data_IF_570894857120
#
_entry.id   IF_570894857120
#
_cell.length_a   1.000
_cell.length_b   1.000
_cell.length_c   1.000
_cell.angle_alpha   90.00
_cell.angle_beta   90.00
_cell.angle_gamma   90.00
#
_symmetry.space_group_name_H-M   'P 1'
#
loop_
_entity.id
_entity.type
_entity.pdbx_description
1 polymer ?
#
# COMPACT_ATOMS: atom_id res chain seq x y z
N UNK A 1 -48.94 44.81 -22.27
CA UNK A 1 -48.16 45.56 -22.05
C UNK A 1 -47.75 44.57 -20.46
N UNK A 2 -46.31 44.38 -20.31
CA UNK A 2 -45.88 44.03 -19.06
C UNK A 2 -46.07 42.23 -19.06
N UNK A 3 -45.39 41.38 -18.62
CA UNK A 3 -44.10 41.91 -17.69
C UNK A 3 -43.14 40.53 -17.96
N UNK A 4 -42.05 41.18 -17.92
CA UNK A 4 -40.09 40.31 -17.96
C UNK A 4 -40.36 39.73 -16.25
N UNK A 5 -39.96 38.40 -16.50
CA UNK A 5 -39.05 37.65 -15.69
C UNK A 5 -38.26 36.14 -15.83
N UNK A 6 -36.90 36.55 -16.55
CA UNK A 6 -36.19 35.58 -16.46
C UNK A 6 -36.39 34.69 -15.42
N UNK A 7 -36.47 33.29 -15.68
CA UNK A 7 -36.20 32.38 -14.82
C UNK A 7 -34.81 31.39 -14.90
N UNK A 8 -33.47 31.86 -14.76
CA UNK A 8 -32.61 30.90 -13.82
C UNK A 8 -32.55 29.77 -14.85
N UNK A 9 -30.88 29.76 -15.68
CA UNK A 9 -30.23 28.95 -15.54
C UNK A 9 -29.96 27.53 -14.49
N UNK A 10 -30.40 26.79 -14.62
CA UNK A 10 -29.27 25.71 -13.79
C UNK A 10 -28.23 25.79 -14.12
N UNK A 11 -26.98 25.12 -14.18
CA UNK A 11 -26.76 24.38 -12.85
C UNK A 11 -25.23 24.56 -12.02
N UNK A 12 -25.68 24.32 -11.24
CA UNK A 12 -24.13 23.12 -9.96
C UNK A 12 -24.57 22.99 -8.80
N UNK A 13 -24.83 21.96 -8.45
CA UNK A 13 -24.55 21.11 -7.28
C UNK A 13 -23.09 20.48 -7.42
N UNK A 14 -22.08 21.67 -6.58
CA UNK A 14 -20.67 21.80 -6.54
C UNK A 14 -20.78 20.65 -5.17
N UNK A 15 -20.60 19.25 -5.76
CA UNK A 15 -20.20 17.84 -4.48
C UNK A 15 -18.68 18.49 -4.46
N UNK A 16 -18.65 19.11 -3.87
CA UNK A 16 -16.79 18.64 -3.71
C UNK A 16 -16.29 17.85 -3.53
N UNK A 17 -15.27 17.72 -4.58
CA UNK A 17 -14.43 16.41 -5.21
C UNK A 17 -13.64 15.70 -4.07
N UNK A 18 -13.82 14.19 -3.58
CA UNK A 18 -12.80 13.69 -4.05
C UNK A 18 -13.59 12.19 -5.12
N UNK A 19 -13.41 12.20 -5.90
CA UNK A 19 -13.58 10.64 -6.73
C UNK A 19 -11.99 10.45 -6.79
N UNK A 20 -11.81 9.40 -5.43
CA UNK A 20 -10.41 8.56 -5.06
C UNK A 20 -10.61 7.55 -5.34
N UNK A 21 -12.05 6.97 -6.43
CA UNK A 21 -11.72 6.16 -7.61
C UNK A 21 -10.39 5.93 -8.72
N UNK A 22 -9.19 5.55 -7.66
CA UNK A 22 -8.31 5.58 -8.09
C UNK A 22 -7.85 4.01 -7.85
N UNK A 23 -9.22 3.10 -8.36
CA UNK A 23 -8.03 1.70 -8.86
C UNK A 23 -6.60 2.43 -9.06
N UNK A 24 -5.67 2.30 -7.53
CA UNK A 24 -4.23 1.83 -7.41
C UNK A 24 -3.95 0.86 -8.33
N UNK A 25 -4.50 0.31 -9.27
CA UNK A 25 -3.61 0.17 -10.31
C UNK A 25 -2.38 0.86 -10.57
N UNK A 26 -1.26 0.74 -8.99
CA UNK A 26 -0.33 0.89 -8.84
C UNK A 26 0.36 -0.79 -9.50
N UNK A 27 0.25 -0.79 -11.22
CA UNK A 27 0.89 -1.70 -11.95
C UNK A 27 2.36 -2.16 -11.02
N UNK A 28 2.38 -2.54 -10.08
CA UNK A 28 3.55 -3.50 -9.34
C UNK A 28 3.89 -4.70 -9.73
N UNK A 29 3.53 -4.32 -11.25
CA UNK A 29 4.12 -5.71 -12.00
C UNK A 29 5.59 -6.03 -12.33
N UNK A 30 6.24 -5.41 -11.47
CA UNK A 30 7.04 -5.40 -10.76
C UNK A 30 7.76 -4.89 -9.66
N UNK A 31 7.02 -5.99 -8.52
CA UNK A 31 6.92 -5.95 -7.26
C UNK A 31 8.00 -5.37 -6.56
N UNK A 32 7.63 -4.32 -5.63
CA UNK A 32 9.06 -3.86 -4.51
C UNK A 32 9.06 -5.06 -3.72
N UNK A 33 10.47 -5.57 -3.90
CA UNK A 33 11.58 -6.04 -3.03
C UNK A 33 11.75 -6.33 -2.10
N UNK A 34 11.03 -7.03 -0.74
CA UNK A 34 11.22 -7.00 0.72
C UNK A 34 12.85 -7.80 1.03
N UNK A 35 13.72 -6.52 1.15
CA UNK A 35 14.68 -6.95 2.00
C UNK A 35 15.17 -7.30 3.06
N UNK A 36 16.06 -7.93 3.76
CA UNK A 36 16.23 -8.53 4.93
C UNK A 36 15.85 -7.51 5.86
N UNK A 37 17.00 -6.12 5.53
CA UNK A 37 16.82 -5.00 5.96
C UNK A 37 15.33 -4.21 6.23
N UNK A 38 14.26 -4.23 5.44
CA UNK A 38 13.10 -3.74 5.70
C UNK A 38 12.37 -5.13 6.38
N UNK A 39 12.55 -6.15 6.97
CA UNK A 39 12.05 -7.33 7.32
C UNK A 39 12.74 -7.02 8.64
N UNK A 40 13.79 -6.70 8.74
CA UNK A 40 14.34 -6.53 10.13
C UNK A 40 13.61 -5.36 10.90
N UNK A 41 13.46 -4.28 9.96
CA UNK A 41 12.73 -2.75 10.41
C UNK A 41 11.08 -3.71 10.80
N UNK A 42 10.72 -4.14 10.19
CA UNK A 42 9.24 -4.28 10.47
C UNK A 42 9.04 -5.50 11.86
N UNK A 43 9.71 -6.14 12.45
CA UNK A 43 10.07 -7.62 13.12
C UNK A 43 10.57 -6.47 14.50
N UNK A 44 11.46 -5.57 13.93
CA UNK A 44 12.38 -5.19 15.27
C UNK A 44 13.46 -5.74 15.87
N UNK A 45 13.93 -6.76 14.92
CA UNK A 45 14.84 -7.42 15.05
C UNK A 45 16.19 -6.34 14.73
N UNK A 46 17.18 -6.93 15.47
CA UNK A 46 18.61 -6.38 15.46
C UNK A 46 19.22 -7.34 14.94
N UNK A 47 18.98 -8.27 14.31
CA UNK A 47 19.64 -9.63 14.13
C UNK A 47 19.54 -9.90 12.59
N UNK A 48 20.85 -9.87 11.62
CA UNK A 48 20.49 -9.91 10.41
C UNK A 48 20.59 -11.39 10.20
N UNK A 49 21.20 -12.16 10.94
CA UNK A 49 21.14 -13.56 10.60
C UNK A 49 19.43 -14.12 10.64
N UNK A 50 18.80 -13.71 11.65
CA UNK A 50 17.51 -14.20 11.98
C UNK A 50 16.50 -13.90 11.35
N UNK A 51 16.75 -12.29 10.67
CA UNK A 51 15.76 -11.71 9.83
C UNK A 51 16.04 -12.42 8.76
N UNK A 52 17.22 -13.06 7.97
CA UNK A 52 17.58 -13.65 6.66
C UNK A 52 17.21 -15.13 6.75
N UNK A 53 16.74 -15.44 8.03
CA UNK A 53 16.20 -17.07 8.09
C UNK A 53 14.39 -16.52 7.65
N UNK A 54 14.17 -15.97 8.46
CA UNK A 54 12.89 -15.58 8.18
C UNK A 54 12.30 -14.91 6.85
N UNK A 55 13.12 -14.08 6.27
CA UNK A 55 13.02 -14.22 4.82
C UNK A 55 12.95 -15.11 4.09
N UNK A 56 13.79 -16.09 4.09
CA UNK A 56 14.03 -17.54 3.61
C UNK A 56 12.65 -18.79 3.98
N UNK A 57 12.54 -18.85 5.17
CA UNK A 57 11.43 -19.39 5.35
C UNK A 57 9.96 -19.03 5.27
N UNK A 58 10.07 -17.73 4.93
CA UNK A 58 8.41 -16.75 4.40
C UNK A 58 8.44 -17.06 2.94
N UNK A 59 9.19 -17.04 1.90
CA UNK A 59 9.80 -17.41 0.25
C UNK A 59 9.71 -18.57 0.62
N UNK A 60 9.98 -20.11 1.07
CA UNK A 60 10.30 -20.94 0.87
C UNK A 60 8.15 -21.81 1.27
N UNK A 61 7.79 -21.40 1.88
CA UNK A 61 6.18 -20.94 2.19
C UNK A 61 5.45 -20.95 1.05
N UNK A 62 5.89 -19.52 0.13
CA UNK A 62 5.26 -18.95 -0.96
C UNK A 62 4.99 -19.66 -2.11
N UNK A 63 6.58 -20.10 -2.20
CA UNK A 63 7.15 -20.70 -3.74
C UNK A 63 8.51 -21.08 -3.19
N UNK A 64 8.62 -22.14 -3.47
CA UNK A 64 10.25 -23.23 -3.08
C UNK A 64 10.96 -22.23 -4.18
N UNK A 65 10.72 -22.20 -5.46
CA UNK A 65 11.65 -21.60 -6.23
C UNK A 65 12.10 -20.35 -6.70
N UNK A 66 11.20 -19.59 -5.57
CA UNK A 66 11.01 -18.01 -5.64
C UNK A 66 12.41 -17.25 -5.44
N UNK A 67 13.42 -16.82 -6.20
CA UNK A 67 14.84 -16.03 -5.82
C UNK A 67 14.28 -14.78 -5.05
N UNK A 68 13.17 -14.03 -4.91
CA UNK A 68 12.80 -13.37 -4.55
C UNK A 68 11.11 -12.57 -4.11
N UNK A 69 11.32 -12.21 -2.72
CA UNK A 69 10.19 -11.87 -1.93
C UNK A 69 9.97 -10.43 -2.15
N UNK A 70 8.75 -10.16 -2.31
CA UNK A 70 7.39 -9.02 -2.56
C UNK A 70 6.80 -8.99 -1.29
N UNK A 71 6.86 -7.07 -0.81
CA UNK A 71 6.63 -6.54 -0.02
C UNK A 71 4.97 -6.99 0.35
N UNK A 72 4.27 -7.14 -0.86
CA UNK A 72 2.65 -7.75 -1.78
C UNK A 72 2.58 -9.17 -1.18
N UNK A 73 3.79 -9.87 -1.40
CA UNK A 73 3.40 -11.36 -0.72
C UNK A 73 3.67 -11.40 0.42
N UNK A 74 4.55 -10.95 1.14
CA UNK A 74 5.14 -10.99 2.57
C UNK A 74 3.57 -10.71 3.13
N UNK A 75 2.93 -9.53 2.65
CA UNK A 75 1.42 -9.31 3.58
C UNK A 75 0.67 -9.98 3.01
N UNK A 76 0.68 -10.99 1.98
CA UNK A 76 -0.41 -11.62 1.66
C UNK A 76 -0.34 -12.51 2.63
N UNK A 77 1.09 -13.38 3.13
CA UNK A 77 1.10 -14.18 3.69
C UNK A 77 1.02 -14.58 5.45
N UNK A 78 1.95 -12.76 5.45
CA UNK A 78 0.77 -12.36 6.87
C UNK A 78 -0.47 -11.92 7.28
N UNK A 79 -1.10 -11.77 6.09
CA UNK A 79 -2.16 -10.75 6.31
C UNK A 79 -2.40 -9.83 7.06
N UNK A 80 -1.29 -9.16 7.02
CA UNK A 80 -1.19 -7.52 6.79
C UNK A 80 -2.03 -6.45 5.38
N UNK A 81 -2.19 -5.36 6.14
CA UNK A 81 -2.47 -4.30 4.84
C UNK A 81 -1.06 -3.61 4.80
N UNK A 82 -0.89 -4.05 3.06
CA UNK A 82 -0.13 -3.22 2.35
C UNK A 82 -0.05 -2.02 2.29
N UNK A 83 -0.39 -1.01 2.71
CA UNK A 83 -0.60 -0.08 2.32
C UNK A 83 -0.19 0.96 4.07
N UNK A 84 -0.39 0.16 5.24
CA UNK A 84 -0.15 0.03 6.52
C UNK A 84 1.53 0.01 6.66
N UNK A 85 1.77 -1.06 5.57
CA UNK A 85 3.48 -1.88 5.58
C UNK A 85 4.29 -0.94 5.16
N UNK A 86 3.60 -0.64 3.40
CA UNK A 86 4.13 0.20 3.18
C UNK A 86 4.21 1.95 3.43
N UNK A 87 3.94 2.43 4.23
CA UNK A 87 3.75 3.71 5.22
C UNK A 87 5.20 3.50 6.10
N UNK A 88 5.06 2.60 6.72
CA UNK A 88 5.84 1.94 7.68
C UNK A 88 7.35 2.02 6.75
N UNK A 89 7.56 1.47 6.06
CA UNK A 89 8.58 1.00 5.29
C UNK A 89 9.12 2.27 4.79
N UNK A 90 8.51 3.70 4.07
CA UNK A 90 9.06 4.61 3.63
C UNK A 90 9.13 5.69 4.57
N UNK A 91 8.67 5.67 5.37
CA UNK A 91 8.42 7.05 6.19
C UNK A 91 9.44 6.49 7.57
N UNK A 92 9.36 5.50 7.77
CA UNK A 92 10.59 4.63 8.86
C UNK A 92 9.44 5.33 10.46
N UNK A 93 8.44 5.98 10.13
CA UNK A 93 7.51 6.38 12.09
C UNK A 93 6.48 5.39 11.74
N UNK A 94 6.08 5.04 12.53
CA UNK A 94 4.76 4.61 13.36
C UNK A 94 4.38 5.85 13.31
N UNK A 95 2.68 5.62 12.58
CA UNK A 95 1.99 6.43 12.65
C UNK A 95 1.06 5.86 13.66
N UNK A 96 1.62 6.15 15.00
CA UNK A 96 0.80 6.23 16.33
C UNK A 96 -0.49 6.86 15.87
N UNK A 97 -1.57 6.58 15.78
CA UNK A 97 -2.99 6.87 16.27
C UNK A 97 -2.83 7.37 17.43
#
# INVERSE_FOLDING_TARGET
MKQTRMLLKNPETTNNGLCLTKENNLTMDKGIFLTVKDLMRLTGSDNEASAGRMHRTIRDSIAQDKRKLTIKEYCQYERLDFKEIWIFLREGKYVNQ
#
